data_IF_602264600446
#
_entry.id   IF_602264600446
#
_cell.length_a   1.000
_cell.length_b   1.000
_cell.length_c   1.000
_cell.angle_alpha   90.00
_cell.angle_beta   90.00
_cell.angle_gamma   90.00
#
_symmetry.space_group_name_H-M   'P 1'
#
loop_
_entity.id
_entity.type
_entity.pdbx_description
1 polymer ?
#
# COMPACT_ATOMS: atom_id res chain seq x y z
N UNK A 1 -3.59 -10.67 -15.53
CA UNK A 1 -4.07 -10.92 -14.24
C UNK A 1 -4.53 -9.50 -13.61
N UNK A 2 -5.67 -9.88 -12.88
CA UNK A 2 -6.38 -9.36 -12.47
C UNK A 2 -5.45 -9.10 -10.91
N UNK A 3 -4.98 -8.50 -10.64
CA UNK A 3 -4.37 -8.16 -9.13
C UNK A 3 -5.72 -7.62 -8.18
N UNK A 4 -6.02 -8.65 -7.44
CA UNK A 4 -7.24 -8.27 -6.11
C UNK A 4 -6.84 -7.20 -5.29
N UNK A 5 -7.79 -7.16 -4.65
CA UNK A 5 -7.52 -5.76 -4.05
C UNK A 5 -7.08 -5.65 -2.92
N UNK A 6 -6.05 -4.88 -2.42
CA UNK A 6 -4.97 -4.84 -1.23
C UNK A 6 -5.59 -4.58 -0.04
N UNK A 7 -4.73 -5.71 0.60
CA UNK A 7 -5.53 -6.51 1.70
C UNK A 7 -4.42 -5.76 2.95
N UNK A 8 -5.79 -5.21 4.19
CA UNK A 8 -5.17 -4.88 5.32
C UNK A 8 -4.68 -5.54 6.18
N UNK A 9 -3.36 -5.48 6.72
CA UNK A 9 -3.18 -6.40 7.66
C UNK A 9 -2.33 -5.45 8.86
N UNK A 10 -2.35 -5.74 10.23
CA UNK A 10 -1.64 -5.46 11.10
C UNK A 10 0.03 -5.91 10.74
N UNK A 11 1.07 -4.60 11.11
CA UNK A 11 2.32 -5.11 11.02
C UNK A 11 3.43 -3.70 10.51
N UNK A 12 4.12 -3.32 10.62
CA UNK A 12 5.82 -2.60 10.76
C UNK A 12 5.81 -2.23 9.62
N UNK A 13 5.03 -0.85 9.18
CA UNK A 13 5.75 -0.12 7.77
C UNK A 13 6.54 0.38 7.36
N UNK A 14 7.40 -0.25 6.48
CA UNK A 14 8.63 -0.02 5.92
C UNK A 14 9.03 1.30 6.25
N UNK A 15 8.66 2.24 6.33
CA UNK A 15 9.06 3.57 5.93
C UNK A 15 9.24 4.13 7.06
N UNK A 16 8.01 4.64 7.95
CA UNK A 16 8.24 5.17 10.01
C UNK A 16 8.63 4.18 10.68
N UNK A 17 8.46 2.75 10.33
CA UNK A 17 9.07 2.04 11.35
C UNK A 17 8.02 1.42 12.27
N UNK A 18 6.89 2.31 12.35
CA UNK A 18 5.89 2.02 13.44
C UNK A 18 5.03 0.70 13.13
N UNK A 19 4.70 0.01 14.62
CA UNK A 19 3.76 -0.72 14.54
C UNK A 19 2.37 0.00 14.05
N UNK A 20 1.52 -0.88 13.40
CA UNK A 20 0.65 -0.18 12.31
C UNK A 20 -0.68 -1.60 13.09
N UNK A 21 -2.16 -1.76 13.34
CA UNK A 21 -2.93 -2.46 13.11
C UNK A 21 -3.61 -2.40 11.97
N UNK A 22 -3.54 -1.37 11.23
CA UNK A 22 -3.49 -1.43 9.31
C UNK A 22 -2.28 -0.87 8.57
N UNK A 23 -1.96 -2.26 7.39
CA UNK A 23 -0.90 -1.74 6.90
C UNK A 23 -1.40 -2.43 5.31
N UNK A 24 -1.02 -2.31 4.24
CA UNK A 24 -0.98 -2.69 3.18
C UNK A 24 -0.14 -3.10 2.40
N UNK A 25 0.27 -4.52 1.54
CA UNK A 25 1.35 -4.58 0.77
C UNK A 25 1.26 -4.27 -0.61
N UNK A 26 2.03 -3.23 -1.03
CA UNK A 26 2.47 -2.86 -1.99
C UNK A 26 3.40 -3.39 -2.93
N UNK A 27 2.87 -3.75 -4.47
CA UNK A 27 4.11 -4.44 -4.88
C UNK A 27 5.20 -2.97 -5.45
N UNK A 28 6.33 -3.62 -5.06
CA UNK A 28 7.27 -2.29 -5.22
C UNK A 28 7.68 -2.90 -6.85
N UNK A 29 7.93 -1.89 -7.80
CA UNK A 29 8.45 -2.64 -9.53
C UNK A 29 9.78 -1.23 -9.71
N UNK A 30 10.69 -1.73 -8.94
CA UNK A 30 12.01 -1.28 -9.40
C UNK A 30 12.79 -2.00 -10.32
N UNK A 31 12.80 -1.24 -11.23
CA UNK A 31 13.44 -1.54 -12.46
C UNK A 31 14.98 -2.20 -12.53
N UNK A 32 15.06 -3.35 -12.73
CA UNK A 32 16.47 -3.76 -12.33
C UNK A 32 16.73 -4.23 -11.36
N UNK A 33 15.97 -4.55 -9.78
CA UNK A 33 16.36 -4.72 -8.42
C UNK A 33 15.68 -6.46 -8.65
N UNK A 34 15.73 -6.86 -9.30
CA UNK A 34 15.40 -8.67 -9.37
C UNK A 34 14.13 -9.27 -8.84
N UNK A 35 13.42 -9.92 -8.49
CA UNK A 35 12.12 -10.60 -8.07
C UNK A 35 11.43 -9.35 -8.13
N UNK A 36 9.60 -9.23 -7.88
CA UNK A 36 9.31 -7.96 -8.01
C UNK A 36 9.31 -8.85 -5.62
N UNK A 37 9.28 -7.79 -5.39
CA UNK A 37 9.16 -7.91 -3.90
C UNK A 37 8.00 -6.73 -3.43
N UNK A 38 7.02 -7.18 -2.67
CA UNK A 38 6.20 -6.25 -1.71
C UNK A 38 6.79 -5.43 -0.61
N UNK A 39 6.78 -4.28 -0.60
CA UNK A 39 6.71 -3.52 1.23
C UNK A 39 5.34 -3.56 1.59
N UNK A 40 5.30 -3.69 2.47
CA UNK A 40 4.43 -3.36 3.89
C UNK A 40 4.57 -1.74 4.28
N UNK A 41 2.91 -0.97 4.09
CA UNK A 41 3.24 0.17 4.49
C UNK A 41 1.53 0.51 5.27
N UNK A 42 1.81 1.50 6.01
CA UNK A 42 0.93 1.98 6.39
C UNK A 42 -0.20 3.48 5.56
N UNK A 43 -1.55 3.34 5.80
CA UNK A 43 -2.17 4.10 4.80
C UNK A 43 -1.48 5.29 4.39
N UNK A 44 -1.14 5.77 5.10
CA UNK A 44 -0.52 7.29 4.71
C UNK A 44 1.06 6.81 4.01
N UNK A 45 1.50 6.63 4.25
CA UNK A 45 2.66 6.15 3.42
C UNK A 45 2.76 5.46 1.95
N UNK A 46 1.59 4.57 2.22
CA UNK A 46 0.75 3.95 0.62
C UNK A 46 0.46 4.94 0.06
N UNK A 47 -0.38 5.87 0.60
CA UNK A 47 -1.12 7.51 -0.54
C UNK A 47 0.91 8.06 -0.71
N UNK A 48 1.42 8.21 -0.52
CA UNK A 48 2.16 9.08 -0.87
C UNK A 48 3.28 8.24 -2.00
N UNK A 49 3.31 6.84 -1.57
CA UNK A 49 4.04 5.72 -2.29
C UNK A 49 3.29 5.60 -3.85
N UNK A 50 2.30 5.66 -3.54
CA UNK A 50 1.36 5.87 -4.94
C UNK A 50 1.15 6.60 -6.04
N UNK A 51 1.93 8.19 -5.23
CA UNK A 51 1.97 9.36 -6.25
C UNK A 51 3.80 8.92 -7.19
N UNK A 52 4.54 8.11 -6.89
CA UNK A 52 5.09 7.70 -7.47
C UNK A 52 5.21 7.21 -8.54
N UNK A 53 6.74 7.46 -9.36
CA UNK A 53 6.55 6.65 -10.93
C UNK A 53 6.86 5.17 -10.53
N UNK A 54 7.22 4.44 -9.58
CA UNK A 54 7.43 3.38 -9.55
C UNK A 54 6.29 2.69 -8.71
N UNK A 55 5.15 3.42 -8.81
CA UNK A 55 3.95 2.76 -8.05
C UNK A 55 3.36 2.03 -9.56
N UNK A 56 2.76 0.93 -8.78
CA UNK A 56 1.32 0.31 -9.40
C UNK A 56 -0.05 1.51 -10.26
N UNK A 57 -0.27 0.82 -11.06
CA UNK A 57 -0.85 2.14 -12.05
C UNK A 57 -2.49 2.26 -11.49
N UNK A 58 -2.67 1.13 -10.51
CA UNK A 58 -3.74 0.36 -10.13
C UNK A 58 -3.83 1.05 -8.66
N UNK A 59 -2.41 1.43 -7.83
CA UNK A 59 -2.24 1.91 -6.62
C UNK A 59 -3.08 2.59 -6.06
N UNK A 60 -2.94 3.99 -6.95
CA UNK A 60 -3.60 5.41 -6.32
C UNK A 60 -5.63 5.34 -6.08
N UNK A 61 -6.00 4.32 -7.12
CA UNK A 61 -7.02 4.25 -6.65
C UNK A 61 -7.22 3.29 -5.82
N UNK A 62 -6.57 2.11 -5.15
CA UNK A 62 -7.04 0.83 -4.45
C UNK A 62 -6.69 1.44 -2.76
N UNK A 63 -5.69 2.99 -2.67
CA UNK A 63 -5.82 3.41 -1.34
C UNK A 63 -6.24 4.52 -1.22
N UNK A 64 -7.25 4.86 -2.14
CA UNK A 64 -8.02 5.80 -2.10
C UNK A 64 -9.28 5.02 -1.81
N UNK A 65 -9.89 3.95 -2.57
CA UNK A 65 -10.71 3.01 -1.68
C UNK A 65 -11.10 2.36 -0.37
N UNK A 66 -9.43 2.56 0.11
CA UNK A 66 -9.58 2.33 1.72
C UNK A 66 -9.29 3.34 2.45
N UNK A 67 -9.19 4.96 2.12
CA UNK A 67 -9.56 5.92 2.78
C UNK A 67 -10.66 5.73 3.29
N UNK A 68 -11.52 5.49 1.74
CA UNK A 68 -13.40 6.20 2.02
C UNK A 68 -14.03 4.57 2.93
N UNK A 69 -13.23 3.80 2.76
CA UNK A 69 -13.55 2.56 3.58
C UNK A 69 -13.29 2.84 5.06
N UNK A 70 -12.78 3.63 5.44
CA UNK A 70 -12.22 3.97 6.85
C UNK A 70 -13.03 5.24 7.30
N UNK A 71 -13.22 6.02 6.47
CA UNK A 71 -14.36 7.10 6.61
C UNK A 71 -16.22 6.84 6.75
N UNK A 72 -16.31 5.99 5.72
CA UNK A 72 -17.54 5.30 6.17
C UNK A 72 -17.47 4.23 7.35
N UNK A 73 -16.29 3.30 7.74
CA UNK A 73 -16.75 3.15 9.05
C UNK A 73 -14.96 3.10 10.09
N UNK A 74 -15.59 4.52 10.80
CA UNK A 74 -14.28 5.32 11.70
C UNK A 74 -14.87 4.11 12.78
N UNK A 75 -13.95 3.14 12.93
CA UNK A 75 -13.51 2.34 14.18
C UNK A 75 -13.42 2.96 15.20
#
# INVERSE_FOLDING_TARGET
MTRGPLSVQPGRCAYCDADNTETVQVAVIERGSGPPHGLRMCLPHASQYATTRYAAPDLADQVARLWRAREENPR
#
